data_IF_624975537351
#
_entry.id   IF_624975537351
#
_cell.length_a   1.000
_cell.length_b   1.000
_cell.length_c   1.000
_cell.angle_alpha   90.00
_cell.angle_beta   90.00
_cell.angle_gamma   90.00
#
_symmetry.space_group_name_H-M   'P 1'
#
loop_
_entity.id
_entity.type
_entity.pdbx_description
1 polymer ?
#
# COMPACT_ATOMS: atom_id res chain seq x y z
N UNK A 1 -11.65 17.86 1.37
CA UNK A 1 -10.71 16.69 1.00
C UNK A 1 -9.93 15.86 2.05
N UNK A 2 -8.99 16.14 2.36
CA UNK A 2 -7.74 15.46 3.51
C UNK A 2 -8.64 14.70 4.92
N UNK A 3 -9.44 15.76 5.44
CA UNK A 3 -10.05 15.58 6.92
C UNK A 3 -10.91 15.40 6.87
N UNK A 4 -11.69 15.41 5.56
CA UNK A 4 -12.83 15.30 5.69
C UNK A 4 -13.49 13.36 5.08
N UNK A 5 -12.44 13.08 4.40
CA UNK A 5 -12.48 11.74 3.40
C UNK A 5 -11.02 11.13 3.88
N UNK A 6 -10.12 11.28 3.85
CA UNK A 6 -8.91 10.25 3.95
C UNK A 6 -8.76 10.26 5.80
N UNK A 7 -9.16 11.10 6.42
CA UNK A 7 -8.61 10.88 7.94
C UNK A 7 -9.70 9.89 8.72
N UNK A 8 -11.05 10.14 8.04
CA UNK A 8 -11.82 9.11 8.81
C UNK A 8 -11.77 7.38 8.16
N UNK A 9 -11.44 7.69 6.71
CA UNK A 9 -11.16 6.32 5.63
C UNK A 9 -9.84 5.54 6.38
N UNK A 10 -8.73 6.42 6.82
CA UNK A 10 -7.94 5.34 7.86
C UNK A 10 -8.28 5.46 9.19
N UNK A 11 -9.01 5.84 9.60
CA UNK A 11 -9.27 5.36 11.21
C UNK A 11 -10.10 4.35 10.96
N UNK A 12 -11.21 4.18 9.94
CA UNK A 12 -12.29 2.96 9.93
C UNK A 12 -11.43 1.77 9.31
N UNK A 13 -10.27 2.07 8.55
CA UNK A 13 -9.54 0.93 7.57
C UNK A 13 -8.55 0.10 9.08
N UNK A 14 -8.05 1.44 9.95
CA UNK A 14 -7.42 0.67 11.24
C UNK A 14 -7.64 0.10 12.20
N UNK A 15 -9.48 0.25 12.24
CA UNK A 15 -10.07 -0.18 13.68
C UNK A 15 -10.56 -1.62 12.62
N UNK A 16 -10.75 -1.94 11.41
CA UNK A 16 -11.06 -3.19 11.01
C UNK A 16 -10.37 -4.24 10.75
N UNK A 17 -9.20 -3.38 11.22
CA UNK A 17 -7.95 -5.36 11.31
C UNK A 17 -7.68 -4.43 12.96
N UNK A 18 -8.44 -3.98 13.82
CA UNK A 18 -8.48 -4.32 15.82
C UNK A 18 -7.87 -3.09 16.08
N UNK A 19 -7.19 -1.83 15.15
CA UNK A 19 -6.49 -1.01 15.50
C UNK A 19 -7.36 -0.12 16.27
N UNK A 20 -6.48 0.77 17.53
CA UNK A 20 -7.44 2.04 17.91
C UNK A 20 -7.10 3.18 17.20
N UNK A 21 -8.06 3.45 16.19
CA UNK A 21 -8.09 5.05 16.15
C UNK A 21 -7.88 6.07 16.83
N UNK A 22 -7.63 6.18 18.24
CA UNK A 22 -7.37 7.01 18.64
C UNK A 22 -5.80 7.20 19.01
N UNK A 23 -4.89 6.43 18.50
CA UNK A 23 -3.48 6.30 18.53
C UNK A 23 -2.93 6.69 17.68
N UNK A 24 -3.88 7.22 16.01
CA UNK A 24 -2.96 7.79 15.30
C UNK A 24 -3.38 9.14 15.14
N UNK A 25 -2.18 9.50 14.67
CA UNK A 25 -1.60 11.01 14.40
C UNK A 25 -1.75 11.71 13.20
N UNK A 26 -2.69 12.36 12.60
CA UNK A 26 -2.69 12.77 11.45
C UNK A 26 -2.19 14.35 11.63
N UNK A 27 -1.41 14.56 10.73
CA UNK A 27 -0.98 15.43 10.17
C UNK A 27 -0.44 15.59 8.66
N UNK A 28 -0.72 17.03 8.74
CA UNK A 28 -1.17 18.00 7.41
C UNK A 28 0.35 18.00 7.20
N UNK A 29 0.73 17.96 5.82
CA UNK A 29 2.28 18.30 5.25
C UNK A 29 2.39 20.01 5.65
N UNK A 30 1.37 20.96 4.68
CA UNK A 30 1.15 22.18 4.57
C UNK A 30 1.32 22.76 6.14
N UNK A 31 0.58 22.38 7.20
CA UNK A 31 0.31 23.10 8.38
C UNK A 31 1.87 22.94 8.98
N UNK A 32 2.34 21.52 8.82
CA UNK A 32 3.91 21.14 9.72
C UNK A 32 4.74 22.01 9.08
N UNK A 33 4.71 22.39 7.70
CA UNK A 33 6.05 23.44 6.69
C UNK A 33 5.80 24.75 7.31
N UNK A 34 4.37 24.87 7.55
CA UNK A 34 4.08 26.46 8.24
C UNK A 34 4.46 26.65 9.94
N UNK A 35 4.05 25.71 10.61
CA UNK A 35 4.68 25.74 11.91
C UNK A 35 6.16 25.64 12.19
N UNK A 36 7.33 24.77 11.03
CA UNK A 36 8.55 24.49 11.27
C UNK A 36 9.23 24.89 9.79
N UNK A 37 9.68 26.40 9.65
CA UNK A 37 9.89 26.77 9.03
C UNK A 37 11.47 26.36 8.68
N UNK A 38 12.71 25.86 9.85
CA UNK A 38 13.45 25.22 9.81
C UNK A 38 13.44 23.84 8.85
N UNK A 39 12.46 23.29 8.43
CA UNK A 39 11.97 21.99 7.85
C UNK A 39 13.05 22.59 6.41
N UNK A 40 12.83 23.73 5.97
CA UNK A 40 13.24 23.71 4.69
C UNK A 40 14.91 24.20 4.38
N UNK A 41 15.84 24.38 6.05
CA UNK A 41 17.21 24.03 6.02
C UNK A 41 17.39 22.72 6.23
N UNK A 42 16.77 22.16 6.75
CA UNK A 42 16.84 20.47 6.56
C UNK A 42 16.78 19.68 4.89
N UNK A 43 15.52 20.49 4.30
CA UNK A 43 15.88 20.04 3.11
C UNK A 43 16.82 20.44 2.11
N UNK A 44 17.10 21.68 2.39
CA UNK A 44 18.82 22.11 1.96
C UNK A 44 19.84 21.45 2.84
N UNK A 45 19.68 20.80 3.97
CA UNK A 45 21.24 19.59 4.10
C UNK A 45 21.07 18.59 3.53
N UNK A 46 19.85 17.95 3.33
CA UNK A 46 19.53 16.82 2.65
C UNK A 46 19.69 16.65 1.06
N UNK A 47 19.51 17.97 0.25
CA UNK A 47 20.09 18.31 -1.27
C UNK A 47 21.31 17.99 -1.52
N UNK A 48 21.96 18.82 -0.30
CA UNK A 48 23.63 18.70 -0.49
C UNK A 48 23.89 17.50 -0.66
N UNK A 49 23.31 17.20 0.57
CA UNK A 49 23.80 15.52 0.54
C UNK A 49 23.67 14.15 -0.85
N UNK A 50 22.52 15.05 -1.56
CA UNK A 50 21.92 14.21 -2.99
C UNK A 50 22.68 14.32 -4.02
N UNK A 51 22.95 13.55 -5.24
CA UNK A 51 23.18 13.87 -6.28
C UNK A 51 22.03 14.07 -6.95
N UNK A 52 22.36 15.21 -8.40
CA UNK A 52 21.35 14.77 -9.17
C UNK A 52 20.93 13.63 -9.81
N UNK A 53 21.51 12.71 -10.30
CA UNK A 53 21.52 11.90 -10.71
C UNK A 53 21.10 10.57 -10.06
N UNK A 54 20.85 10.96 -8.71
CA UNK A 54 20.38 9.72 -7.42
C UNK A 54 18.97 10.88 -6.76
N UNK A 55 18.79 11.65 -7.21
CA UNK A 55 17.34 12.64 -6.99
C UNK A 55 16.57 11.89 -8.51
N UNK A 56 17.01 11.77 -9.58
CA UNK A 56 16.34 11.60 -10.94
C UNK A 56 15.88 9.78 -11.03
N UNK A 57 17.22 9.17 -9.84
CA UNK A 57 16.44 7.61 -10.30
C UNK A 57 15.62 7.75 -8.80
N UNK A 58 15.11 8.79 -8.23
CA UNK A 58 14.32 8.31 -7.17
C UNK A 58 12.89 9.08 -7.52
N UNK A 59 12.39 9.44 -8.76
CA UNK A 59 11.36 9.75 -9.75
C UNK A 59 10.36 9.00 -9.60
N UNK A 60 10.80 7.46 -9.74
CA UNK A 60 9.73 6.48 -10.01
C UNK A 60 9.34 5.92 -8.44
N UNK A 61 9.00 6.78 -7.31
CA UNK A 61 8.19 6.50 -6.36
C UNK A 61 6.93 7.69 -6.46
N UNK A 62 7.13 8.70 -7.65
CA UNK A 62 5.75 8.83 -8.11
C UNK A 62 4.71 8.62 -8.72
N UNK A 63 5.42 7.20 -9.74
CA UNK A 63 4.90 6.39 -10.22
C UNK A 63 5.01 6.85 -12.04
N UNK A 64 6.24 7.08 -12.10
CA UNK A 64 6.86 7.63 -13.30
C UNK A 64 8.09 6.96 -13.76
N UNK A 65 8.49 7.43 -14.99
CA UNK A 65 9.85 6.80 -15.89
C UNK A 65 10.93 8.06 -15.75
N UNK A 66 12.16 7.03 -16.34
CA UNK A 66 13.10 8.26 -15.86
C UNK A 66 13.48 8.75 -16.66
N UNK A 67 13.02 8.66 -17.85
CA UNK A 67 12.92 9.11 -19.71
C UNK A 67 12.12 10.45 -19.68
N UNK A 68 11.94 11.49 -19.01
CA UNK A 68 11.76 12.70 -19.78
C UNK A 68 13.08 13.89 -19.50
N UNK A 69 13.58 14.41 -21.41
CA UNK A 69 14.37 15.41 -20.85
C UNK A 69 13.80 16.72 -20.75
N UNK A 70 12.45 16.87 -19.98
CA UNK A 70 11.23 17.57 -19.59
C UNK A 70 10.70 17.39 -18.07
N UNK A 71 11.67 17.32 -17.53
CA UNK A 71 11.27 16.77 -15.85
C UNK A 71 10.91 18.02 -15.35
N UNK A 72 10.24 18.60 -14.84
CA UNK A 72 10.07 19.74 -14.10
C UNK A 72 10.94 19.75 -12.91
N UNK A 73 11.68 20.94 -12.86
CA UNK A 73 12.19 20.86 -11.56
C UNK A 73 11.84 20.80 -10.01
N UNK A 74 10.47 20.92 -9.81
CA UNK A 74 9.58 20.77 -9.00
C UNK A 74 9.68 18.99 -8.73
N UNK A 75 8.95 17.98 -9.57
CA UNK A 75 9.77 16.40 -9.08
C UNK A 75 10.79 16.64 -8.77
N UNK A 76 11.97 16.96 -9.22
CA UNK A 76 13.25 16.78 -8.33
C UNK A 76 13.17 17.05 -7.08
N UNK A 77 12.56 17.98 -6.50
CA UNK A 77 12.58 17.99 -5.38
C UNK A 77 11.59 17.07 -4.74
N UNK A 78 10.78 16.41 -4.94
CA UNK A 78 9.79 15.77 -4.24
C UNK A 78 10.30 14.64 -3.33
N UNK A 79 11.29 13.79 -4.32
CA UNK A 79 11.68 12.78 -2.99
C UNK A 79 12.76 13.09 -2.04
N UNK A 80 13.37 14.37 -2.03
CA UNK A 80 14.23 14.75 -1.26
C UNK A 80 13.42 15.69 0.04
N UNK A 81 12.55 16.62 -0.52
CA UNK A 81 10.93 16.48 0.61
C UNK A 81 10.42 15.29 1.34
N UNK A 82 10.09 14.41 0.64
CA UNK A 82 9.62 13.25 0.85
C UNK A 82 10.74 12.52 2.27
N UNK A 83 12.27 12.51 1.73
CA UNK A 83 13.62 11.94 2.69
C UNK A 83 13.47 13.02 3.72
N UNK A 84 13.30 14.25 3.89
CA UNK A 84 13.37 15.33 5.01
C UNK A 84 12.39 15.51 5.76
N UNK A 85 11.43 15.02 5.51
CA UNK A 85 9.59 14.92 6.33
C UNK A 85 9.93 14.13 7.78
N UNK A 86 11.10 12.59 7.44
CA UNK A 86 11.20 12.21 8.65
C UNK A 86 11.94 12.23 9.44
N UNK A 87 13.01 13.19 9.10
CA UNK A 87 13.77 14.50 9.79
C UNK A 87 12.49 15.32 10.48
N UNK A 88 11.95 16.38 9.59
CA UNK A 88 10.50 16.49 10.18
C UNK A 88 9.96 15.93 11.79
N UNK A 89 9.57 15.13 11.06
CA UNK A 89 8.42 14.41 12.09
C UNK A 89 9.17 13.41 13.12
N UNK A 90 10.73 13.44 13.32
CA UNK A 90 11.54 12.60 14.15
C UNK A 90 11.15 11.20 13.93
N UNK A 91 11.00 10.61 13.24
CA UNK A 91 10.31 9.03 12.59
C UNK A 91 11.63 8.31 13.00
N UNK A 92 11.60 8.01 13.90
CA UNK A 92 12.93 6.75 14.11
C UNK A 92 12.05 5.47 13.20
N UNK A 93 10.98 5.02 12.84
CA UNK A 93 10.52 4.08 12.35
C UNK A 93 10.03 4.70 11.10
N UNK A 94 10.51 4.55 9.71
CA UNK A 94 10.10 5.07 8.39
C UNK A 94 9.13 3.97 7.94
N UNK A 95 8.34 3.96 8.15
CA UNK A 95 6.91 2.88 7.41
C UNK A 95 6.63 3.31 5.87
N UNK A 96 6.47 2.50 4.67
CA UNK A 96 5.88 2.60 3.54
C UNK A 96 5.78 1.26 2.90
N UNK A 97 5.22 1.56 1.27
CA UNK A 97 5.19 0.30 0.51
C UNK A 97 6.70 0.18 -0.03
N UNK A 98 6.86 -1.03 -0.04
CA UNK A 98 8.01 -0.84 -1.01
C UNK A 98 8.89 -0.50 -2.80
N UNK A 99 7.60 0.18 -3.04
CA UNK A 99 8.23 1.28 -4.11
C UNK A 99 8.57 2.81 -3.35
N UNK A 100 8.32 2.93 -2.21
CA UNK A 100 8.99 3.67 -1.44
C UNK A 100 10.69 3.98 -1.07
N UNK A 101 11.05 2.53 -0.98
CA UNK A 101 12.26 2.37 -0.27
C UNK A 101 13.22 3.45 -1.29
N UNK A 102 13.47 3.75 -2.13
CA UNK A 102 14.48 4.50 -2.49
C UNK A 102 14.69 5.86 -2.54
N UNK A 103 13.49 7.24 -1.47
CA UNK A 103 12.93 7.91 -0.87
C UNK A 103 14.31 7.30 0.51
N UNK A 104 13.93 6.28 1.90
CA UNK A 104 14.23 5.99 2.13
C UNK A 104 15.82 5.42 2.86
N UNK A 105 16.26 5.17 1.64
CA UNK A 105 17.70 4.87 1.46
C UNK A 105 18.18 6.17 1.03
N UNK A 106 17.84 7.26 0.59
CA UNK A 106 17.79 8.80 0.73
C UNK A 106 18.42 9.50 1.89
N UNK A 107 17.47 9.19 2.69
CA UNK A 107 17.30 9.57 3.84
C UNK A 107 17.90 9.44 4.83
N UNK A 108 18.59 7.75 4.69
CA UNK A 108 19.69 7.14 5.40
C UNK A 108 20.97 7.43 4.86
N UNK A 109 21.48 7.91 4.09
CA UNK A 109 22.78 7.89 3.84
C UNK A 109 23.17 9.15 3.81
N UNK A 110 22.02 10.27 3.91
CA UNK A 110 22.54 11.84 4.36
C UNK A 110 21.81 11.79 5.62
N UNK A 111 21.46 10.84 6.77
CA UNK A 111 21.39 10.82 8.04
C UNK A 111 22.23 11.78 8.99
N UNK A 112 23.40 11.29 8.90
CA UNK A 112 24.11 12.23 9.48
C UNK A 112 24.90 13.03 9.20
N UNK A 113 24.43 13.76 7.84
CA UNK A 113 24.76 15.26 7.70
C UNK A 113 23.67 16.44 8.00
N UNK A 114 22.54 15.34 8.29
CA UNK A 114 21.51 16.67 9.17
C UNK A 114 21.77 17.08 10.35
N UNK A 115 21.84 18.53 10.38
CA UNK A 115 22.40 19.47 11.45
C UNK A 115 21.22 19.84 11.80
N UNK A 116 19.79 20.71 10.97
CA UNK A 116 18.76 21.55 11.95
C UNK A 116 17.78 20.22 12.84
N UNK A 117 17.80 19.23 11.86
CA UNK A 117 16.28 17.88 12.75
C UNK A 117 16.74 17.29 12.56
N UNK A 118 18.22 16.80 13.48
CA UNK A 118 18.93 15.68 13.25
C UNK A 118 18.42 14.90 14.24
N UNK A 119 17.80 13.03 13.60
CA UNK A 119 17.59 12.48 14.66
C UNK A 119 18.03 12.00 15.82
N UNK A 120 17.94 11.47 17.14
CA UNK A 120 18.89 11.44 17.98
C UNK A 120 18.49 10.50 18.80
N UNK A 121 18.85 9.42 19.18
CA UNK A 121 18.92 8.52 20.14
C UNK A 121 18.87 9.09 21.80
N UNK A 122 18.16 8.52 22.62
CA UNK A 122 18.21 9.03 24.04
C UNK A 122 19.35 9.51 24.48
N UNK A 123 20.57 9.03 24.50
CA UNK A 123 21.87 9.77 24.95
C UNK A 123 22.27 10.84 24.10
N UNK A 124 21.74 11.17 23.29
CA UNK A 124 22.19 12.48 22.22
C UNK A 124 22.93 11.99 20.56
N UNK A 125 22.91 10.83 20.60
CA UNK A 125 23.73 10.57 19.71
C UNK A 125 23.14 10.63 17.91
N UNK A 126 23.48 10.98 17.00
CA UNK A 126 22.82 11.73 16.10
C UNK A 126 22.43 9.52 15.28
N UNK A 127 21.30 9.68 14.92
CA UNK A 127 21.18 8.07 14.26
C UNK A 127 20.18 7.84 12.89
N UNK A 128 20.38 6.51 12.69
CA UNK A 128 19.62 6.65 10.80
C UNK A 128 18.55 6.35 11.53
N UNK A 129 17.32 6.78 10.86
CA UNK A 129 15.89 6.22 10.70
C UNK A 129 15.69 4.03 10.27
N UNK A 130 15.28 3.82 10.75
CA UNK A 130 14.87 2.37 10.57
C UNK A 130 14.06 2.54 9.36
N UNK A 131 14.41 2.03 8.61
CA UNK A 131 13.43 1.53 6.94
C UNK A 131 12.26 0.56 7.05
N UNK A 132 11.18 0.75 7.14
CA UNK A 132 10.63 -0.65 7.00
C UNK A 132 9.20 -0.68 5.92
N UNK A 133 9.39 -1.75 5.25
CA UNK A 133 8.67 -1.80 3.91
C UNK A 133 7.75 -2.85 3.96
N UNK A 134 6.30 -2.99 3.47
CA UNK A 134 5.57 -3.29 3.26
C UNK A 134 5.54 -3.71 1.77
N UNK A 135 5.27 -5.07 1.54
CA UNK A 135 4.51 -5.64 0.46
C UNK A 135 3.64 -5.16 -0.58
N UNK A 136 4.20 -5.03 -1.64
CA UNK A 136 2.72 -4.51 -2.69
C UNK A 136 1.59 -5.18 -2.94
N UNK A 137 0.40 -5.08 -2.57
CA UNK A 137 -0.81 -5.49 -3.47
C UNK A 137 -0.74 -5.55 -4.86
N UNK A 138 -1.15 -6.67 -5.70
CA UNK A 138 -1.32 -6.55 -7.16
C UNK A 138 -2.79 -5.70 -7.18
N UNK A 139 -2.85 -5.35 -8.51
CA UNK A 139 -4.06 -5.22 -8.93
C UNK A 139 -4.90 -6.12 -9.65
N UNK A 140 -6.41 -6.70 -8.81
CA UNK A 140 -6.76 -7.92 -9.49
C UNK A 140 -6.81 -7.90 -11.06
N UNK A 141 -6.98 -7.12 -11.82
CA UNK A 141 -6.46 -7.62 -13.28
C UNK A 141 -5.25 -7.55 -14.03
N UNK A 142 -4.28 -7.71 -12.84
CA UNK A 142 -2.45 -7.75 -13.06
C UNK A 142 -2.36 -9.00 -13.63
N UNK A 143 -2.10 -9.24 -15.23
CA UNK A 143 -1.74 -10.83 -15.84
C UNK A 143 0.02 -10.03 -15.66
N UNK A 144 0.82 -10.38 -14.77
CA UNK A 144 2.01 -10.72 -14.64
C UNK A 144 2.31 -11.13 -15.98
N UNK A 145 2.67 -10.65 -16.75
CA UNK A 145 3.47 -11.65 -18.06
C UNK A 145 4.31 -13.00 -17.70
N UNK A 146 3.65 -13.50 -18.41
CA UNK A 146 4.53 -15.18 -18.17
C UNK A 146 5.93 -15.08 -19.56
N UNK A 147 7.13 -14.48 -18.57
CA UNK A 147 7.90 -14.36 -19.77
C UNK A 147 9.64 -14.26 -19.34
N UNK A 148 9.26 -12.94 -18.52
CA UNK A 148 10.85 -12.53 -18.17
C UNK A 148 11.04 -12.23 -16.74
N UNK A 149 12.63 -12.88 -16.97
CA UNK A 149 13.07 -12.47 -15.28
C UNK A 149 13.49 -11.01 -15.04
N UNK A 150 12.82 -10.08 -15.06
CA UNK A 150 12.83 -9.19 -14.11
C UNK A 150 12.62 -8.63 -13.32
N UNK A 151 13.13 -7.90 -12.59
CA UNK A 151 13.12 -8.40 -10.83
C UNK A 151 11.61 -8.10 -10.28
N UNK A 152 10.90 -9.17 -10.12
CA UNK A 152 9.83 -8.94 -9.36
C UNK A 152 9.31 -8.17 -8.62
N UNK A 153 9.94 -7.23 -8.06
CA UNK A 153 9.44 -5.96 -7.36
C UNK A 153 9.21 -4.78 -8.57
N UNK A 154 9.95 -4.53 -9.74
CA UNK A 154 9.43 -3.52 -10.94
C UNK A 154 8.12 -4.33 -11.40
N UNK A 155 7.82 -5.52 -11.73
CA UNK A 155 6.52 -5.92 -12.13
C UNK A 155 5.41 -5.78 -11.40
N UNK A 156 5.72 -5.62 -10.06
CA UNK A 156 4.42 -5.59 -9.10
C UNK A 156 4.58 -4.15 -8.65
N UNK A 157 5.48 -3.36 -8.71
CA UNK A 157 5.60 -1.68 -8.75
C UNK A 157 4.56 -1.04 -9.92
N UNK A 158 4.80 -1.89 -11.40
CA UNK A 158 3.58 -1.42 -12.59
C UNK A 158 2.64 -1.77 -12.95
N UNK A 159 2.41 -3.01 -11.75
CA UNK A 159 1.15 -3.82 -11.51
C UNK A 159 0.45 -3.49 -10.32
N UNK A 160 0.73 -2.60 -9.66
CA UNK A 160 0.34 -1.99 -8.40
C UNK A 160 -1.37 -1.65 -8.33
N UNK A 161 -2.15 -1.87 -7.41
CA UNK A 161 -3.86 -1.40 -7.48
C UNK A 161 -3.30 0.27 -7.99
N UNK A 162 -4.08 0.86 -8.80
CA UNK A 162 -4.03 1.64 -8.91
C UNK A 162 -5.54 2.81 -9.09
N UNK A 163 -5.55 3.65 -8.35
CA UNK A 163 -6.37 4.52 -8.31
C UNK A 163 -7.23 4.76 -9.49
N UNK A 164 -6.46 5.09 -10.88
CA UNK A 164 -6.60 5.21 -12.29
C UNK A 164 -7.43 4.04 -12.70
N UNK A 165 -7.59 2.88 -12.58
CA UNK A 165 -8.26 1.81 -12.99
C UNK A 165 -8.74 1.44 -11.87
N UNK A 166 -10.33 1.91 -11.83
CA UNK A 166 -11.29 1.46 -10.58
C UNK A 166 -11.68 0.01 -10.23
N UNK A 167 -11.77 -1.00 -11.72
CA UNK A 167 -11.81 -2.38 -11.55
C UNK A 167 -10.65 -3.15 -11.15
N UNK A 168 -9.32 -2.39 -10.49
CA UNK A 168 -7.90 -3.38 -10.38
C UNK A 168 -7.78 -2.99 -8.38
N UNK A 169 -8.93 -2.64 -7.97
CA UNK A 169 -8.67 -2.06 -6.71
C UNK A 169 -10.19 -2.25 -5.43
N UNK A 170 -10.30 -2.76 -4.57
CA UNK A 170 -11.34 -2.30 -3.83
C UNK A 170 -11.30 -1.07 -2.99
N UNK A 171 -11.74 -0.35 -2.94
CA UNK A 171 -11.78 0.51 -1.87
C UNK A 171 -12.76 0.02 -0.57
N UNK A 172 -12.66 1.20 0.56
CA UNK A 172 -13.24 0.83 1.88
C UNK A 172 -14.89 1.21 2.10
N UNK A 173 -15.04 1.67 0.89
CA UNK A 173 -16.34 1.83 1.00
C UNK A 173 -17.77 1.07 -0.28
N UNK A 174 -16.86 0.31 -0.88
CA UNK A 174 -17.34 -0.45 -2.12
C UNK A 174 -18.52 -1.65 -1.49
N UNK A 175 -19.53 -1.74 -2.15
CA UNK A 175 -20.98 -2.67 -1.64
C UNK A 175 -20.26 -4.12 -2.07
N UNK A 176 -21.13 -5.10 -1.07
CA UNK A 176 -21.20 -6.76 -1.06
C UNK A 176 -20.54 -7.04 -2.46
N UNK A 177 -21.68 -6.68 -3.26
CA UNK A 177 -22.06 -6.71 -4.58
C UNK A 177 -21.17 -6.19 -5.42
N UNK A 178 -20.19 -5.24 -5.37
CA UNK A 178 -19.02 -4.58 -5.67
C UNK A 178 -17.56 -5.33 -5.71
N UNK A 179 -17.68 -5.52 -4.57
CA UNK A 179 -16.52 -6.53 -3.84
C UNK A 179 -16.41 -7.71 -4.74
N UNK A 180 -17.55 -8.36 -4.84
CA UNK A 180 -18.02 -10.18 -5.09
C UNK A 180 -17.48 -9.63 -6.79
N UNK A 181 -18.12 -8.62 -6.92
CA UNK A 181 -17.67 -8.90 -8.83
C UNK A 181 -16.43 -8.73 -9.04
N UNK A 182 -15.42 -7.81 -8.30
CA UNK A 182 -14.17 -7.39 -8.51
C UNK A 182 -13.63 -8.31 -7.72
N UNK A 183 -13.60 -9.09 -7.06
CA UNK A 183 -12.88 -10.54 -6.80
C UNK A 183 -13.04 -11.25 -7.96
N UNK A 184 -14.31 -11.21 -8.10
CA UNK A 184 -14.51 -12.86 -9.32
C UNK A 184 -14.33 -12.35 -10.88
N UNK A 185 -13.30 -11.26 -11.41
CA UNK A 185 -13.22 -10.83 -12.24
C UNK A 185 -11.78 -10.33 -11.98
N UNK A 186 -10.84 -11.56 -11.02
CA UNK A 186 -9.68 -11.21 -10.54
C UNK A 186 -8.97 -12.18 -11.56
N UNK A 187 -7.80 -12.17 -11.85
CA UNK A 187 -6.43 -12.71 -12.97
C UNK A 187 -6.44 -13.84 -11.38
N UNK A 188 -6.53 -14.54 -11.94
CA UNK A 188 -6.22 -16.31 -11.30
C UNK A 188 -6.53 -17.58 -12.15
N UNK A 189 -5.25 -18.29 -12.69
CA UNK A 189 -5.42 -18.92 -13.72
C UNK A 189 -5.16 -20.12 -12.82
N UNK A 190 -5.93 -21.41 -13.16
CA UNK A 190 -5.90 -22.17 -12.11
C UNK A 190 -4.22 -23.27 -12.07
N UNK A 191 -3.70 -23.92 -10.98
CA UNK A 191 -2.71 -24.62 -11.18
C UNK A 191 -1.19 -23.93 -11.21
N UNK A 192 -1.62 -22.46 -11.85
CA UNK A 192 -0.57 -21.41 -12.40
C UNK A 192 -0.29 -20.15 -11.08
N UNK A 193 1.08 -19.70 -10.51
CA UNK A 193 1.61 -18.81 -10.34
C UNK A 193 1.51 -18.86 -8.64
N UNK A 194 2.09 -17.89 -7.68
CA UNK A 194 2.35 -17.78 -6.49
C UNK A 194 1.80 -16.10 -6.00
N UNK A 195 2.21 -15.91 -5.75
CA UNK A 195 1.88 -14.40 -4.52
C UNK A 195 2.39 -13.71 -5.38
N UNK A 196 3.61 -13.59 -6.29
CA UNK A 196 4.41 -12.45 -7.07
C UNK A 196 3.15 -12.06 -8.36
N UNK A 197 2.66 -13.14 -9.18
CA UNK A 197 1.91 -13.07 -10.40
C UNK A 197 0.83 -13.53 -10.34
N UNK A 198 0.33 -13.37 -9.25
CA UNK A 198 -1.37 -14.20 -9.19
C UNK A 198 -2.07 -13.07 -8.39
N UNK A 199 -2.64 -12.31 -8.05
CA UNK A 199 -3.51 -11.11 -7.96
C UNK A 199 -4.21 -11.64 -6.47
N UNK A 200 -4.78 -12.98 -6.73
CA UNK A 200 -5.98 -13.49 -6.26
C UNK A 200 -4.82 -14.45 -4.57
N UNK A 201 -3.55 -14.88 -4.91
CA UNK A 201 -2.78 -15.37 -4.01
C UNK A 201 -2.06 -14.67 -3.46
N UNK A 202 -1.67 -13.47 -4.11
CA UNK A 202 -1.02 -12.11 -3.51
C UNK A 202 -1.99 -11.87 -2.44
N UNK A 203 -2.80 -11.37 -2.44
CA UNK A 203 -4.23 -10.67 -1.55
C UNK A 203 -4.14 -11.77 -0.62
N UNK A 204 -4.84 -13.05 -0.61
CA UNK A 204 -5.06 -13.82 -0.14
C UNK A 204 -3.71 -13.90 0.99
N UNK A 205 -2.33 -14.04 1.20
CA UNK A 205 -1.16 -14.15 1.37
C UNK A 205 -0.87 -12.98 2.68
N UNK A 206 -1.51 -11.63 1.68
CA UNK A 206 -0.83 -10.00 2.46
C UNK A 206 -2.11 -9.77 3.35
N UNK A 207 -3.20 -10.23 3.21
CA UNK A 207 -4.37 -10.01 3.97
C UNK A 207 -5.14 -10.63 4.98
N UNK A 208 -4.92 -11.98 4.34
CA UNK A 208 -5.84 -12.84 4.92
C UNK A 208 -4.93 -13.52 5.99
N UNK A 209 -3.69 -13.90 4.90
CA UNK A 209 -2.40 -14.80 5.92
C UNK A 209 -1.42 -13.74 6.84
N UNK A 210 -1.90 -12.72 6.94
CA UNK A 210 -0.83 -11.78 7.69
C UNK A 210 -0.23 -11.93 8.97
N UNK A 211 -1.14 -12.69 9.58
CA UNK A 211 -0.46 -13.41 11.00
C UNK A 211 -0.27 -14.64 11.09
N UNK A 212 0.60 -15.01 12.12
CA UNK A 212 0.73 -16.31 12.21
C UNK A 212 -0.29 -17.74 12.64
N UNK A 213 -1.54 -17.16 13.09
CA UNK A 213 -2.94 -17.57 13.77
C UNK A 213 -3.94 -17.85 12.24
N UNK A 214 -3.95 -16.94 11.32
CA UNK A 214 -4.55 -16.91 10.54
C UNK A 214 -5.11 -18.03 9.91
N UNK A 215 -6.45 -18.09 9.49
CA UNK A 215 -7.18 -19.43 8.78
C UNK A 215 -8.23 -18.84 7.79
N UNK A 216 -8.46 -20.01 6.99
CA UNK A 216 -9.09 -19.78 5.96
C UNK A 216 -9.98 -21.07 5.71
N UNK A 217 -11.33 -21.06 5.85
CA UNK A 217 -12.56 -21.64 5.42
C UNK A 217 -13.05 -21.51 4.15
N UNK A 218 -13.06 -22.57 3.28
CA UNK A 218 -13.25 -22.53 1.97
C UNK A 218 -14.93 -23.32 1.96
N UNK A 219 -15.91 -22.89 1.80
CA UNK A 219 -17.04 -23.88 1.60
C UNK A 219 -17.66 -24.35 0.40
N UNK A 220 -17.13 -25.56 0.03
CA UNK A 220 -17.87 -25.77 -1.29
C UNK A 220 -19.02 -27.03 -0.91
N UNK A 221 -19.29 -27.12 -1.68
CA UNK A 221 -20.22 -29.03 -1.84
C UNK A 221 -19.54 -30.11 -1.97
N UNK A 222 -20.20 -30.73 -1.48
CA UNK A 222 -19.57 -32.17 -1.61
C UNK A 222 -18.97 -32.64 -2.81
N UNK A 223 -20.35 -32.75 -3.69
CA UNK A 223 -19.79 -32.84 -4.86
C UNK A 223 -18.38 -32.33 -5.35
N UNK A 224 -17.92 -31.23 -5.27
CA UNK A 224 -16.58 -30.39 -5.07
C UNK A 224 -15.18 -30.72 -4.26
N UNK A 225 -15.66 -31.90 -3.77
CA UNK A 225 -14.40 -32.11 -2.45
C UNK A 225 -14.56 -31.50 -1.17
N UNK A 226 -16.08 -30.81 -0.91
CA UNK A 226 -16.30 -30.42 0.54
C UNK A 226 -15.60 -29.49 1.04
N UNK A 227 -16.10 -28.82 2.33
CA UNK A 227 -15.02 -27.94 2.91
C UNK A 227 -13.91 -28.38 3.26
N UNK A 228 -12.93 -27.35 3.00
CA UNK A 228 -11.41 -26.86 2.84
C UNK A 228 -10.94 -26.24 3.97
N UNK A 229 -10.02 -26.43 4.89
CA UNK A 229 -9.81 -25.57 5.81
C UNK A 229 -8.34 -25.16 5.71
N UNK A 230 -7.69 -24.26 5.71
CA UNK A 230 -6.37 -23.87 5.66
C UNK A 230 -5.63 -23.26 6.77
N UNK A 231 -4.91 -23.68 7.35
CA UNK A 231 -3.71 -23.45 8.19
C UNK A 231 -2.64 -22.46 8.24
N UNK A 232 -2.38 -22.26 6.51
CA UNK A 232 -0.99 -21.34 5.91
C UNK A 232 -1.35 -20.78 5.04
N UNK A 233 -0.63 -20.07 4.61
CA UNK A 233 -0.46 -19.25 3.16
C UNK A 233 -0.06 -20.43 2.60
N UNK A 234 1.07 -21.23 3.16
CA UNK A 234 1.61 -22.04 2.01
C UNK A 234 1.10 -23.50 2.02
N UNK A 235 0.24 -24.34 3.15
CA UNK A 235 -0.95 -25.22 2.65
C UNK A 235 -1.90 -24.69 1.20
N UNK A 236 -2.31 -23.82 1.64
CA UNK A 236 -2.92 -23.39 0.38
C UNK A 236 -2.30 -23.08 -0.84
N UNK A 237 -1.40 -22.53 -1.24
CA UNK A 237 -0.90 -22.13 -2.18
C UNK A 237 -0.30 -23.93 -2.82
N UNK A 238 -0.06 -24.67 -2.29
CA UNK A 238 -0.19 -26.07 -2.54
C UNK A 238 -1.00 -26.69 -3.41
N UNK A 239 -2.38 -26.70 -2.84
CA UNK A 239 -3.97 -27.05 -2.94
C UNK A 239 -3.80 -26.19 -4.19
N UNK A 240 -3.76 -25.03 -4.51
CA UNK A 240 -4.25 -24.59 -5.65
C UNK A 240 -2.88 -24.70 -6.48
N UNK A 241 -1.99 -24.68 -6.77
CA UNK A 241 -0.96 -25.69 -7.59
C UNK A 241 -1.19 -26.42 -7.82
N UNK A 242 -1.79 -27.88 -7.01
CA UNK A 242 -1.64 -28.95 -7.52
C UNK A 242 -3.41 -28.92 -7.74
N UNK A 243 -4.24 -27.97 -8.35
CA UNK A 243 -5.73 -28.22 -8.58
C UNK A 243 -6.83 -28.55 -8.23
N UNK A 244 -6.18 -28.97 -6.23
CA UNK A 244 -7.12 -29.18 -5.34
C UNK A 244 -8.00 -28.16 -4.86
N UNK A 245 -7.66 -27.20 -5.35
CA UNK A 245 -8.38 -25.76 -4.88
C UNK A 245 -8.83 -24.92 -6.41
N UNK A 246 -10.04 -24.61 -6.56
CA UNK A 246 -10.64 -24.07 -7.55
C UNK A 246 -10.06 -22.83 -7.23
N UNK A 247 -9.84 -22.32 -8.55
CA UNK A 247 -10.09 -20.20 -8.32
C UNK A 247 -11.23 -19.85 -7.90
N UNK A 248 -12.44 -20.47 -8.38
CA UNK A 248 -13.60 -20.15 -8.08
C UNK A 248 -14.18 -19.82 -6.26
N UNK A 249 -13.92 -21.06 -5.78
CA UNK A 249 -14.13 -21.30 -4.24
C UNK A 249 -13.07 -20.43 -3.61
N UNK A 250 -12.05 -19.95 -3.95
CA UNK A 250 -10.54 -18.90 -3.50
C UNK A 250 -11.44 -17.69 -3.97
N UNK A 251 -12.18 -17.52 -4.65
CA UNK A 251 -12.20 -16.02 -5.01
C UNK A 251 -13.43 -15.82 -4.18
N UNK A 252 -14.43 -16.87 -4.12
CA UNK A 252 -15.45 -16.32 -3.01
C UNK A 252 -15.64 -16.65 -1.42
N UNK A 253 -14.28 -17.07 -1.25
CA UNK A 253 -14.06 -16.61 0.09
C UNK A 253 -12.75 -16.09 0.74
N UNK A 254 -12.17 -15.57 -0.21
CA UNK A 254 -11.68 -13.92 -0.37
C UNK A 254 -12.81 -12.70 -0.70
N UNK A 255 -13.69 -12.86 -1.61
CA UNK A 255 -15.10 -11.66 -1.58
C UNK A 255 -15.70 -11.39 0.34
N UNK A 256 -15.97 -12.45 0.50
CA UNK A 256 -16.71 -12.91 1.88
C UNK A 256 -16.03 -12.25 3.25
N UNK A 257 -14.65 -12.92 2.93
CA UNK A 257 -13.48 -12.60 3.54
C UNK A 257 -13.50 -10.33 4.04
N UNK A 258 -13.14 -10.30 2.57
CA UNK A 258 -13.60 -8.99 2.29
C UNK A 258 -14.69 -7.86 2.57
N UNK A 259 -15.41 -8.28 2.79
CA UNK A 259 -16.81 -8.14 3.17
C UNK A 259 -16.78 -7.89 4.49
N UNK A 260 -16.26 -9.37 5.12
CA UNK A 260 -16.75 -9.18 6.46
C UNK A 260 -15.64 -7.85 7.22
N UNK A 261 -14.73 -7.93 7.15
CA UNK A 261 -13.46 -7.52 7.45
C UNK A 261 -13.74 -5.85 6.91
N UNK A 262 -14.24 -5.08 6.00
CA UNK A 262 -14.62 -4.02 5.30
C UNK A 262 -15.77 -3.36 6.06
N UNK A 263 -16.80 -4.60 6.79
CA UNK A 263 -18.21 -4.07 7.15
C UNK A 263 -17.99 -2.76 8.22
N UNK A 264 -16.95 -2.89 8.97
CA UNK A 264 -17.33 -1.30 9.92
C UNK A 264 -16.39 0.17 9.04
N UNK A 265 -15.90 -0.42 7.92
CA UNK A 265 -15.67 1.13 7.33
C UNK A 265 -16.78 1.52 6.03
N UNK A 266 -17.50 0.27 5.75
CA UNK A 266 -19.12 0.40 4.90
C UNK A 266 -20.23 0.83 5.98
N UNK A 267 -20.19 0.52 7.17
CA UNK A 267 -21.09 1.00 7.88
C UNK A 267 -21.20 2.57 8.33
N UNK A 268 -19.73 2.81 8.54
CA UNK A 268 -19.51 4.32 8.84
C UNK A 268 -19.55 5.34 7.57
N UNK A 269 -19.56 4.94 6.61
CA UNK A 269 -19.84 5.80 5.09
C UNK A 269 -20.82 5.61 4.54
N UNK A 270 -22.32 4.52 5.17
CA UNK A 270 -23.47 4.56 4.72
C UNK A 270 -24.15 6.22 5.36
N UNK A 271 -23.96 6.37 6.24
CA UNK A 271 -23.93 7.77 6.74
C UNK A 271 -24.22 9.10 5.79
N UNK A 272 -25.24 9.80 5.64
CA UNK A 272 -25.80 10.88 4.24
C UNK A 272 -24.80 11.89 4.53
N UNK A 273 -23.97 12.93 6.05
CA UNK A 273 -23.49 13.51 6.24
C UNK A 273 -21.95 13.15 5.29
N UNK A 274 -21.87 11.86 5.26
CA UNK A 274 -20.14 11.09 4.57
C UNK A 274 -20.93 10.82 3.50
N UNK A 275 -21.66 10.38 2.96
CA UNK A 275 -21.79 10.55 1.47
C UNK A 275 -21.45 11.62 0.20
N UNK A 276 -21.71 12.65 1.03
CA UNK A 276 -21.21 13.97 0.34
C UNK A 276 -19.88 14.03 0.05
N UNK A 277 -19.01 13.49 1.30
CA UNK A 277 -17.50 13.57 0.77
C UNK A 277 -17.58 12.88 -0.13
N UNK A 278 -17.73 11.41 -0.05
CA UNK A 278 -17.42 10.53 -0.77
C UNK A 278 -17.58 10.94 -2.13
N UNK A 279 -18.83 11.11 -2.44
CA UNK A 279 -19.43 11.69 -4.12
C UNK A 279 -18.71 12.75 -4.73
N UNK A 280 -18.18 13.67 -3.64
CA UNK A 280 -16.52 14.69 -4.28
C UNK A 280 -15.81 14.02 -4.57
N UNK A 281 -15.42 12.90 -3.98
CA UNK A 281 -14.02 12.26 -4.25
C UNK A 281 -14.50 11.48 -5.50
N UNK A 282 -15.48 10.97 -5.47
CA UNK A 282 -15.68 10.23 -6.71
C UNK A 282 -15.64 10.84 -8.47
N UNK A 283 -16.57 12.36 -7.94
CA UNK A 283 -16.57 12.84 -9.21
C UNK A 283 -15.10 13.45 -9.48
N UNK A 284 -14.18 13.59 -8.77
CA UNK A 284 -12.25 14.22 -8.83
C UNK A 284 -11.82 12.87 -9.70
N UNK A 285 -11.88 11.65 -8.98
CA UNK A 285 -11.22 10.52 -9.21
C UNK A 285 -11.89 9.34 -10.74
N UNK A 286 -13.02 9.92 -11.12
CA UNK A 286 -13.55 10.02 -12.98
C UNK A 286 -13.13 10.59 -14.25
N UNK A 287 -12.37 11.71 -13.50
CA UNK A 287 -11.41 12.40 -14.62
C UNK A 287 -10.07 11.93 -15.13
#
# INVERSE_FOLDING_TARGET
MSREYFIPAMETLFECIGGDPKKLIFQLCSEEYAKHPEFWFTFLEMAKGTSLARSKRSITIMGREEAEDSIETAKIMYPIMQAADIFLLQANIAQAGMDQRKVHVVARDTALQIKTSALKDSKGNQIKPVAIHTPILLGLQTQALIGDKEDADILAMLNKMSKSKAESGITVHDSDEIIKKKINSAFAPEGYGDSTNNPLLNWTRYLIFNEQSARLNISRPEKWGGDMKFNSYEELEKAYIAKDLHPMDLKNAVADYLIEILEPARKYFEEPKRKAALLEIENLTSR
#
